data_IF_255285601248
#
_entry.id   IF_255285601248
#
_cell.length_a   1.000
_cell.length_b   1.000
_cell.length_c   1.000
_cell.angle_alpha   90.00
_cell.angle_beta   90.00
_cell.angle_gamma   90.00
#
_symmetry.space_group_name_H-M   'P 1'
#
loop_
_entity.id
_entity.type
_entity.pdbx_description
1 polymer ?
#
# COMPACT_ATOMS: atom_id res chain seq x y z
N UNK A 1 -10.33 10.07 56.86
CA UNK A 1 -9.50 10.96 56.02
C UNK A 1 -9.17 10.39 54.37
N UNK A 2 -10.76 9.99 53.88
CA UNK A 2 -10.85 9.50 52.75
C UNK A 2 -10.96 10.56 51.37
N UNK A 3 -10.29 10.79 50.79
CA UNK A 3 -9.93 11.79 49.76
C UNK A 3 -11.01 11.43 48.43
N UNK A 4 -11.86 11.95 48.10
CA UNK A 4 -12.66 11.93 47.08
C UNK A 4 -12.24 12.44 45.84
N UNK A 5 -11.61 11.69 44.67
CA UNK A 5 -10.87 11.91 43.89
C UNK A 5 -12.29 12.28 42.79
N UNK A 6 -12.50 13.66 42.43
CA UNK A 6 -13.01 14.64 42.05
C UNK A 6 -13.55 13.47 40.22
N UNK A 7 -14.47 12.73 39.91
CA UNK A 7 -14.41 12.70 38.50
C UNK A 7 -15.16 13.81 37.69
N UNK A 8 -13.95 14.60 36.78
CA UNK A 8 -14.58 15.65 35.79
C UNK A 8 -15.62 15.33 34.75
N UNK A 9 -16.62 15.97 34.59
CA UNK A 9 -17.37 14.94 33.99
C UNK A 9 -17.19 15.33 32.04
N UNK A 10 -17.63 14.38 31.49
CA UNK A 10 -17.71 15.22 29.91
C UNK A 10 -18.72 15.72 29.41
N UNK A 11 -18.30 16.82 29.02
CA UNK A 11 -19.52 17.88 28.48
C UNK A 11 -19.56 17.28 27.31
N UNK A 12 -20.91 17.55 26.61
CA UNK A 12 -21.59 16.84 25.70
C UNK A 12 -20.56 17.23 24.19
N UNK A 13 -19.96 15.93 23.95
CA UNK A 13 -18.96 15.85 23.51
C UNK A 13 -19.08 16.79 21.55
N UNK A 14 -18.15 17.46 21.40
CA UNK A 14 -17.97 18.16 20.47
C UNK A 14 -17.59 16.37 19.31
N UNK A 15 -18.18 16.04 18.68
CA UNK A 15 -17.65 15.10 17.68
C UNK A 15 -16.41 15.05 16.89
N UNK A 16 -15.65 14.07 17.19
CA UNK A 16 -14.75 13.87 17.06
C UNK A 16 -13.96 13.90 15.69
N UNK A 17 -13.00 14.93 15.18
CA UNK A 17 -12.90 15.07 13.93
C UNK A 17 -12.61 14.07 13.18
N UNK A 18 -12.60 12.75 13.61
CA UNK A 18 -12.47 11.22 12.99
C UNK A 18 -13.44 10.08 13.09
N UNK A 19 -13.72 9.37 12.35
CA UNK A 19 -14.10 7.76 12.74
C UNK A 19 -12.64 7.10 13.46
N UNK A 20 -12.86 6.53 14.75
CA UNK A 20 -11.81 5.61 14.67
C UNK A 20 -12.81 3.86 14.77
N UNK A 21 -12.00 3.58 13.75
CA UNK A 21 -12.14 1.75 13.93
C UNK A 21 -10.61 0.94 14.33
N UNK A 22 -11.24 -0.11 15.32
CA UNK A 22 -9.70 -1.20 15.35
C UNK A 22 -10.03 -2.16 14.08
N UNK A 23 -9.00 -2.55 13.46
CA UNK A 23 -8.71 -3.62 12.68
C UNK A 23 -8.40 -4.81 12.68
N UNK A 24 -9.66 -5.48 12.83
CA UNK A 24 -9.91 -7.45 13.57
C UNK A 24 -9.15 -8.00 12.74
N UNK A 25 -7.64 -8.46 12.99
CA UNK A 25 -7.11 -9.69 12.62
C UNK A 25 -7.82 -10.26 12.96
N UNK A 26 -8.17 -11.11 13.96
CA UNK A 26 -8.21 -12.00 14.72
C UNK A 26 -9.69 -12.58 14.93
N UNK A 27 -10.38 -12.21 14.53
CA UNK A 27 -11.91 -12.54 14.75
C UNK A 27 -12.32 -13.11 13.23
N UNK A 28 -13.11 -14.13 13.07
CA UNK A 28 -14.29 -14.61 12.23
C UNK A 28 -13.31 -14.87 10.90
N UNK A 29 -14.18 -15.49 10.11
CA UNK A 29 -13.56 -15.27 8.68
C UNK A 29 -13.70 -13.79 8.03
N UNK A 30 -13.25 -13.85 6.88
CA UNK A 30 -13.35 -12.84 5.95
C UNK A 30 -14.54 -12.49 5.10
N UNK A 31 -15.64 -11.26 5.41
CA UNK A 31 -17.04 -11.55 4.79
C UNK A 31 -16.65 -11.58 2.83
N UNK A 32 -17.43 -12.17 2.24
CA UNK A 32 -17.09 -11.75 0.63
C UNK A 32 -17.34 -10.43 0.42
N UNK A 33 -17.08 -10.20 -0.99
CA UNK A 33 -16.73 -8.86 -1.18
C UNK A 33 -18.18 -8.18 -1.52
N UNK A 34 -19.16 -8.93 -1.80
CA UNK A 34 -20.79 -8.55 -2.24
C UNK A 34 -21.14 -8.11 -0.69
N UNK A 35 -20.75 -8.47 0.51
CA UNK A 35 -20.86 -7.77 1.77
C UNK A 35 -20.39 -6.64 2.62
N UNK A 36 -19.39 -6.00 1.85
CA UNK A 36 -18.61 -5.21 2.20
C UNK A 36 -19.35 -4.01 1.93
N UNK A 37 -19.92 -3.28 3.30
CA UNK A 37 -20.92 -2.16 2.91
C UNK A 37 -20.58 -0.89 3.76
N UNK A 38 -19.37 -0.79 4.52
CA UNK A 38 -18.79 -0.09 5.23
C UNK A 38 -16.96 -0.04 4.93
N UNK A 39 -16.52 1.12 5.45
CA UNK A 39 -15.16 1.38 5.24
C UNK A 39 -14.42 0.28 6.54
N UNK A 40 -14.70 0.18 7.44
CA UNK A 40 -14.76 -0.99 8.21
C UNK A 40 -14.52 -2.20 7.70
N UNK A 41 -15.62 -2.73 7.32
CA UNK A 41 -16.01 -3.75 6.40
C UNK A 41 -14.26 -4.37 5.49
N UNK A 42 -14.62 -3.48 4.72
CA UNK A 42 -13.56 -3.10 3.62
C UNK A 42 -12.16 -3.31 4.52
N UNK A 43 -11.83 -2.60 5.53
CA UNK A 43 -9.86 -2.61 6.08
C UNK A 43 -10.31 -4.16 6.91
N UNK A 44 -11.29 -4.77 7.78
CA UNK A 44 -10.96 -5.76 8.28
C UNK A 44 -10.89 -7.20 7.27
N UNK A 45 -11.41 -6.67 5.78
CA UNK A 45 -11.80 -7.66 5.16
C UNK A 45 -10.09 -7.92 4.08
N UNK A 46 -9.75 -6.81 4.12
CA UNK A 46 -8.14 -6.86 3.95
C UNK A 46 -7.42 -7.15 4.49
N UNK A 47 -7.47 -6.62 5.76
CA UNK A 47 -6.31 -6.82 6.60
C UNK A 47 -6.20 -8.23 6.98
N UNK A 48 -7.45 -8.97 7.19
CA UNK A 48 -7.18 -10.45 7.12
C UNK A 48 -6.96 -11.16 6.19
N UNK A 49 -7.20 -10.70 4.75
CA UNK A 49 -6.53 -11.80 3.52
C UNK A 49 -5.19 -11.45 3.34
N UNK A 50 -4.68 -10.01 4.08
CA UNK A 50 -3.07 -10.00 4.10
C UNK A 50 -2.47 -10.93 5.03
N UNK A 51 -3.38 -10.99 5.82
CA UNK A 51 -2.52 -11.86 6.82
C UNK A 51 -2.13 -13.20 6.47
N UNK A 52 -3.60 -13.85 6.28
CA UNK A 52 -4.16 -15.53 6.13
C UNK A 52 -3.55 -15.82 4.30
N UNK A 53 -3.68 -15.02 3.37
CA UNK A 53 -3.46 -15.57 2.47
C UNK A 53 -2.53 -15.02 1.74
N UNK A 54 -1.06 -13.78 2.10
CA UNK A 54 -0.20 -13.16 2.23
C UNK A 54 0.96 -12.97 2.95
N UNK A 55 0.45 -13.93 4.24
CA UNK A 55 1.45 -13.60 5.31
C UNK A 55 2.10 -12.98 5.94
N UNK A 56 1.22 -11.53 5.60
CA UNK A 56 1.69 -9.83 6.23
C UNK A 56 1.48 -9.69 7.85
N UNK A 57 2.73 -9.47 8.31
CA UNK A 57 2.89 -9.51 9.72
C UNK A 57 2.23 -8.00 10.44
N UNK A 58 1.07 -7.79 11.43
CA UNK A 58 1.40 -6.60 11.75
C UNK A 58 1.02 -6.61 13.04
N UNK A 59 1.15 -4.74 13.90
CA UNK A 59 1.06 -4.52 15.58
C UNK A 59 -0.49 -5.53 15.83
N UNK A 60 0.07 -6.16 16.83
CA UNK A 60 -1.13 -6.48 17.82
C UNK A 60 -2.59 -5.57 18.05
N UNK A 61 -1.84 -4.41 18.13
CA UNK A 61 -3.23 -3.48 17.65
C UNK A 61 -2.84 -2.76 16.64
N UNK A 62 -3.81 -2.48 15.96
CA UNK A 62 -3.66 -1.37 14.67
C UNK A 62 -5.22 -0.98 14.59
N UNK A 63 -5.34 0.45 14.12
CA UNK A 63 -6.57 1.23 13.84
C UNK A 63 -6.58 1.99 12.86
N UNK A 64 -7.73 2.13 12.33
CA UNK A 64 -7.83 3.39 11.51
C UNK A 64 -8.72 4.19 11.43
N UNK A 65 -8.00 5.52 11.01
CA UNK A 65 -8.81 7.07 11.48
C UNK A 65 -8.95 7.44 10.05
N UNK A 66 -10.58 7.75 9.84
CA UNK A 66 -11.16 8.48 8.84
C UNK A 66 -11.72 9.71 9.37
N UNK A 67 -10.51 10.91 9.11
CA UNK A 67 -10.74 12.16 9.53
C UNK A 67 -11.56 12.82 8.27
N UNK A 68 -12.25 14.34 8.69
CA UNK A 68 -13.13 14.67 7.70
C UNK A 68 -12.14 15.10 6.64
N UNK A 69 -11.41 15.85 6.82
CA UNK A 69 -10.77 16.61 6.02
C UNK A 69 -8.74 16.56 5.77
N UNK A 70 -7.96 17.38 5.10
CA UNK A 70 -6.62 17.46 5.15
C UNK A 70 -5.99 18.20 6.68
N UNK A 71 -6.83 19.08 7.02
CA UNK A 71 -6.47 19.91 8.40
C UNK A 71 -6.72 18.67 9.54
N UNK A 72 -7.81 17.98 9.55
CA UNK A 72 -7.68 16.85 10.75
C UNK A 72 -6.65 16.01 10.31
N UNK A 73 -6.79 15.41 9.31
CA UNK A 73 -5.92 14.56 9.25
C UNK A 73 -4.18 15.00 9.92
N UNK A 74 -3.59 16.32 9.44
CA UNK A 74 -2.41 16.69 9.85
C UNK A 74 -2.58 16.73 11.30
N UNK A 75 -2.84 17.35 12.02
CA UNK A 75 -3.58 17.27 13.55
C UNK A 75 -3.92 15.76 14.23
N UNK A 76 -4.44 14.68 13.55
CA UNK A 76 -4.20 13.23 14.03
C UNK A 76 -2.93 12.66 13.94
N UNK A 77 -2.16 13.37 12.71
CA UNK A 77 -0.81 12.60 12.81
C UNK A 77 -0.07 13.18 13.76
N UNK A 78 -0.08 14.27 13.97
CA UNK A 78 0.68 14.91 15.14
C UNK A 78 0.38 14.34 16.50
N UNK A 79 -0.84 14.52 16.58
CA UNK A 79 -1.07 14.06 18.25
C UNK A 79 -1.22 12.51 18.69
N UNK A 80 -1.82 11.40 17.62
CA UNK A 80 -1.76 10.51 17.96
C UNK A 80 -0.54 9.55 16.44
N UNK A 81 0.15 10.14 15.86
CA UNK A 81 0.81 9.24 15.15
C UNK A 81 2.60 9.98 15.83
N UNK A 82 2.42 10.73 16.78
CA UNK A 82 3.90 11.15 16.64
C UNK A 82 4.43 11.50 15.93
N UNK A 83 4.27 12.16 14.52
CA UNK A 83 4.73 12.98 13.68
C UNK A 83 5.34 14.19 14.22
N UNK A 84 6.54 14.74 13.18
CA UNK A 84 7.04 16.06 13.41
C UNK A 84 6.31 16.60 12.46
N UNK A 85 5.85 18.26 13.09
CA UNK A 85 5.59 18.67 12.26
C UNK A 85 5.48 18.60 10.92
N UNK A 86 6.61 18.72 10.37
CA UNK A 86 7.30 18.37 8.58
C UNK A 86 6.48 17.79 8.18
N UNK A 87 6.95 16.70 8.60
CA UNK A 87 6.45 14.74 8.18
C UNK A 87 4.85 15.29 8.28
N UNK A 88 4.64 15.95 8.87
CA UNK A 88 2.65 15.56 8.94
C UNK A 88 2.18 16.36 8.13
N UNK A 89 2.83 17.27 7.58
CA UNK A 89 2.24 18.55 6.66
C UNK A 89 2.38 17.90 5.53
N UNK A 90 4.00 17.18 5.30
CA UNK A 90 4.52 16.87 3.79
C UNK A 90 3.30 15.33 3.39
N UNK A 91 3.23 14.59 4.36
CA UNK A 91 2.40 13.67 4.21
C UNK A 91 0.79 14.00 3.84
N UNK A 92 0.11 14.88 4.46
CA UNK A 92 -1.12 15.34 4.65
C UNK A 92 -1.22 16.09 3.27
N UNK A 93 -0.74 17.29 3.11
CA UNK A 93 -0.95 17.61 1.78
C UNK A 93 -1.69 17.16 0.62
N UNK A 94 -1.02 15.93 0.41
CA UNK A 94 -1.23 14.90 -1.19
C UNK A 94 -1.75 13.90 -0.45
N UNK A 95 -2.01 12.67 0.81
CA UNK A 95 -1.85 11.31 0.99
C UNK A 95 -3.83 11.08 0.71
N UNK A 96 -4.31 10.56 0.38
CA UNK A 96 -5.41 9.83 0.47
C UNK A 96 -5.61 9.26 1.82
N UNK A 97 -4.03 8.48 2.11
CA UNK A 97 -3.84 7.69 3.47
C UNK A 97 -2.71 7.61 3.83
N UNK A 98 -2.20 7.37 4.71
CA UNK A 98 -1.20 7.69 5.73
C UNK A 98 -1.18 6.13 6.59
N UNK A 99 0.09 5.28 5.85
CA UNK A 99 0.39 4.56 7.08
C UNK A 99 1.25 5.03 8.49
N UNK A 100 1.66 4.31 9.18
CA UNK A 100 2.06 4.90 10.41
C UNK A 100 2.40 3.06 11.46
N UNK A 101 2.91 3.33 12.74
CA UNK A 101 2.94 2.48 13.46
C UNK A 101 1.75 2.27 14.44
N UNK A 102 1.20 2.97 14.27
CA UNK A 102 -0.49 2.44 15.24
C UNK A 102 -1.39 2.24 14.13
N UNK A 103 -1.41 2.52 12.74
CA UNK A 103 -2.29 2.05 12.17
C UNK A 103 -2.38 3.19 10.58
N UNK A 104 -3.69 3.27 9.93
CA UNK A 104 -3.74 3.80 8.78
C UNK A 104 -4.73 5.14 8.94
N UNK A 105 -4.21 6.31 8.48
CA UNK A 105 -5.34 7.83 8.79
C UNK A 105 -5.24 8.03 7.30
N UNK A 106 -6.80 7.97 6.91
CA UNK A 106 -7.30 8.08 5.89
C UNK A 106 -8.03 9.56 5.74
N UNK A 107 -7.80 10.26 4.72
CA UNK A 107 -9.07 10.91 4.11
C UNK A 107 -10.32 11.11 3.74
N UNK A 108 -11.06 11.43 4.92
CA UNK A 108 -12.86 11.03 4.28
C UNK A 108 -13.13 11.90 3.21
N UNK A 109 -12.54 13.27 3.46
CA UNK A 109 -13.51 14.04 1.72
C UNK A 109 -12.85 13.32 0.41
N UNK A 110 -11.25 12.61 0.62
CA UNK A 110 -10.94 11.30 -0.30
C UNK A 110 -11.90 10.83 -0.74
N UNK A 111 -11.93 9.83 0.42
CA UNK A 111 -12.73 8.75 0.45
C UNK A 111 -14.20 8.56 -0.20
N UNK A 112 -14.89 9.77 0.29
CA UNK A 112 -16.13 9.85 -0.20
C UNK A 112 -16.23 10.30 -1.57
N UNK A 113 -15.49 10.28 -2.49
CA UNK A 113 -15.22 10.68 -3.96
C UNK A 113 -14.82 9.33 -4.58
N UNK A 114 -14.19 8.14 -3.50
CA UNK A 114 -13.84 7.15 -4.31
C UNK A 114 -15.38 6.16 -4.66
N UNK A 115 -15.27 5.42 -5.72
CA UNK A 115 -16.15 4.38 -5.65
C UNK A 115 -14.82 2.78 -4.67
N UNK A 116 -15.91 1.93 -4.81
CA UNK A 116 -15.33 0.35 -3.70
C UNK A 116 -14.11 0.13 -3.90
N UNK A 117 -13.78 -0.24 -5.41
CA UNK A 117 -12.85 -0.59 -6.17
C UNK A 117 -11.08 0.25 -5.68
N UNK A 118 -11.62 1.39 -5.74
CA UNK A 118 -10.56 2.38 -5.23
C UNK A 118 -10.23 2.66 -3.52
N UNK A 119 -11.02 2.62 -3.09
CA UNK A 119 -11.00 2.55 -1.51
C UNK A 119 -10.49 1.14 -0.88
N UNK A 120 -11.11 -0.19 -1.41
CA UNK A 120 -10.35 -1.74 -1.04
C UNK A 120 -8.72 -0.91 -1.67
N UNK A 121 -8.32 -0.82 -2.49
CA UNK A 121 -7.03 -0.96 -3.00
C UNK A 121 -6.65 0.39 -2.31
N UNK A 122 -6.65 1.63 -1.93
CA UNK A 122 -6.11 1.99 -1.00
C UNK A 122 -6.24 2.16 0.24
N UNK A 123 -7.18 1.18 0.70
CA UNK A 123 -6.91 0.81 2.30
C UNK A 123 -5.49 -0.91 2.40
N UNK A 124 -5.68 -1.85 0.90
CA UNK A 124 -4.94 -2.44 0.68
C UNK A 124 -3.16 -1.87 0.94
N UNK A 125 -3.08 -1.21 0.20
CA UNK A 125 -2.00 -0.34 -0.09
C UNK A 125 -1.52 -0.20 1.15
N UNK A 126 -2.10 0.77 1.80
CA UNK A 126 -1.79 1.91 3.53
C UNK A 126 -1.53 0.58 4.52
N UNK A 127 -2.38 -0.42 4.02
CA UNK A 127 -2.13 -1.54 5.54
C UNK A 127 -0.93 -2.09 5.02
N UNK A 128 -0.25 -2.61 3.95
CA UNK A 128 0.56 -3.08 3.41
C UNK A 128 1.95 -2.01 4.02
N UNK A 129 2.14 -1.08 3.82
CA UNK A 129 3.01 0.00 4.79
C UNK A 129 2.83 -0.58 6.67
N UNK A 130 1.78 -0.10 6.93
CA UNK A 130 1.82 -0.68 8.73
C UNK A 130 2.21 -2.15 8.83
N UNK A 131 2.11 -3.10 7.72
CA UNK A 131 2.83 -4.56 7.83
C UNK A 131 4.54 -4.17 7.42
N UNK A 132 5.07 -3.66 6.89
CA UNK A 132 6.38 -3.37 6.61
C UNK A 132 6.84 -2.04 7.92
N UNK A 133 6.57 -1.58 8.08
CA UNK A 133 6.55 -1.13 9.72
C UNK A 133 7.02 -1.34 10.81
N UNK A 134 6.03 -3.04 10.98
CA UNK A 134 6.17 -3.83 11.68
C UNK A 134 7.10 -5.33 11.31
N UNK A 135 7.12 -5.37 10.04
CA UNK A 135 8.85 -6.43 9.92
C UNK A 135 9.82 -5.87 10.09
N UNK A 136 10.10 -4.14 10.18
CA UNK A 136 11.21 -3.41 10.53
C UNK A 136 11.48 -3.11 11.95
N UNK A 137 10.62 -3.41 12.97
CA UNK A 137 10.48 -3.21 14.12
C UNK A 137 11.98 -2.81 14.83
N UNK A 138 12.53 -2.55 16.03
CA UNK A 138 13.77 -2.33 16.25
C UNK A 138 14.91 -2.24 15.76
N UNK A 139 14.89 -1.83 14.35
CA UNK A 139 15.57 -1.17 13.53
C UNK A 139 15.93 -0.08 13.07
N UNK A 140 16.88 0.96 13.08
CA UNK A 140 16.73 2.02 12.08
C UNK A 140 17.18 1.87 10.71
N UNK A 141 17.00 0.90 10.05
CA UNK A 141 17.08 0.98 8.63
C UNK A 141 15.64 1.35 8.20
N UNK A 142 15.56 1.53 6.51
CA UNK A 142 14.23 1.43 5.98
C UNK A 142 14.97 0.88 4.52
N UNK A 143 13.70 0.24 3.88
CA UNK A 143 14.42 -0.70 1.95
C UNK A 143 14.22 0.75 1.48
N UNK A 144 14.44 0.44 0.40
CA UNK A 144 14.46 1.49 -0.63
C UNK A 144 13.07 2.40 -1.50
N UNK A 145 12.96 3.17 -0.87
CA UNK A 145 11.30 3.81 -1.36
C UNK A 145 10.62 2.82 -2.70
N UNK A 146 11.30 2.74 -3.42
CA UNK A 146 10.66 2.25 -4.81
C UNK A 146 10.18 0.57 -4.39
N UNK A 147 10.91 -0.10 -3.54
CA UNK A 147 10.50 -1.57 -3.27
C UNK A 147 9.49 -1.51 -2.36
N UNK A 148 8.97 -0.41 -1.23
CA UNK A 148 8.02 -0.50 -0.16
C UNK A 148 6.86 -0.06 -0.92
N UNK A 149 6.92 1.02 -1.91
CA UNK A 149 5.94 1.22 -2.75
C UNK A 149 5.34 0.52 -3.62
N UNK A 150 6.40 -0.44 -4.29
CA UNK A 150 6.24 -1.11 -5.53
C UNK A 150 5.48 -2.82 -4.86
N UNK A 151 5.98 -2.89 -3.33
CA UNK A 151 5.18 -4.08 -3.10
C UNK A 151 3.98 -3.69 -2.30
N UNK A 152 3.80 -2.77 -1.59
CA UNK A 152 2.26 -1.81 -1.64
C UNK A 152 1.38 -2.08 -2.73
N UNK A 153 1.59 -1.79 -3.88
CA UNK A 153 1.03 -2.18 -5.38
C UNK A 153 0.88 -3.84 -5.07
N UNK A 154 1.72 -4.07 -5.45
CA UNK A 154 1.53 -5.65 -5.45
C UNK A 154 0.83 -6.51 -4.20
N UNK A 155 0.62 -5.88 -3.07
CA UNK A 155 -0.19 -6.24 -2.16
C UNK A 155 -1.56 -5.74 -2.63
N UNK A 156 -1.85 -4.21 -2.66
CA UNK A 156 -3.08 -4.35 -3.51
C UNK A 156 -3.63 -4.93 -4.59
N UNK A 157 -3.04 -5.58 -5.79
CA UNK A 157 -3.50 -5.76 -6.68
C UNK A 157 -3.96 -7.17 -6.48
N UNK A 158 -3.22 -7.39 -5.56
CA UNK A 158 -3.45 -9.41 -5.32
C UNK A 158 -4.09 -9.36 -4.25
N UNK A 159 -4.80 -8.28 -3.71
CA UNK A 159 -5.63 -8.30 -2.84
C UNK A 159 -7.32 -7.64 -3.48
N UNK A 160 -7.63 -6.93 -4.09
CA UNK A 160 -8.30 -7.16 -5.19
C UNK A 160 -8.62 -8.37 -5.96
N UNK A 161 -7.75 -8.68 -6.74
CA UNK A 161 -8.07 -10.26 -6.94
C UNK A 161 -8.95 -11.19 -5.85
N UNK A 162 -8.24 -11.56 -4.97
CA UNK A 162 -8.19 -12.38 -3.71
C UNK A 162 -9.89 -12.20 -3.06
N UNK A 163 -10.73 -10.53 -3.50
CA UNK A 163 -11.40 -10.11 -2.87
C UNK A 163 -12.96 -10.22 -4.34
N UNK A 164 -12.13 -10.97 -5.11
CA UNK A 164 -13.34 -10.77 -6.64
C UNK A 164 -13.36 -9.66 -7.38
N UNK A 165 -12.66 -8.81 -6.63
CA UNK A 165 -12.85 -7.07 -7.36
C UNK A 165 -12.69 -6.66 -8.95
N UNK A 166 -11.13 -7.28 -8.88
CA UNK A 166 -10.89 -7.29 -9.95
C UNK A 166 -9.13 -7.78 -10.26
N UNK A 167 -9.39 -9.09 -11.10
CA UNK A 167 -8.26 -10.13 -11.61
C UNK A 167 -6.83 -9.17 -11.64
N UNK A 168 -5.70 -10.06 -10.98
CA UNK A 168 -4.50 -9.57 -10.69
C UNK A 168 -3.93 -8.92 -12.35
N UNK A 169 -4.39 -10.12 -13.36
CA UNK A 169 -3.70 -9.74 -14.40
C UNK A 169 -3.98 -8.44 -15.48
N UNK A 170 -5.67 -7.91 -15.13
CA UNK A 170 -5.94 -6.75 -15.43
C UNK A 170 -5.28 -5.81 -14.46
N UNK A 171 -4.95 -5.87 -13.11
CA UNK A 171 -4.43 -4.46 -13.26
C UNK A 171 -2.78 -4.24 -13.60
N UNK A 172 -2.37 -5.52 -13.60
CA UNK A 172 -0.82 -5.34 -14.25
C UNK A 172 -0.75 -4.80 -15.67
N UNK A 173 -2.00 -5.07 -16.92
CA UNK A 173 -1.83 -4.68 -17.35
C UNK A 173 -2.06 -3.11 -17.73
N UNK A 174 -2.93 -2.54 -16.53
CA UNK A 174 -3.41 -1.52 -16.80
C UNK A 174 -2.01 -0.60 -16.12
N UNK A 175 -1.24 -0.57 -15.10
CA UNK A 175 -0.05 -0.44 -14.91
C UNK A 175 0.89 -0.57 -15.92
N UNK A 176 1.07 -1.31 -17.00
CA UNK A 176 1.74 -1.66 -18.27
C UNK A 176 1.38 -0.72 -19.18
N UNK A 177 -0.08 -0.49 -19.66
CA UNK A 177 -1.24 0.52 -20.02
C UNK A 177 -0.23 2.19 -19.82
N UNK A 178 -0.56 2.11 -18.70
CA UNK A 178 -0.60 3.48 -17.69
C UNK A 178 1.39 4.13 -18.22
N UNK A 179 2.08 3.19 -18.39
CA UNK A 179 4.06 3.33 -18.32
C UNK A 179 3.80 3.61 -20.16
N UNK A 180 3.38 2.93 -21.21
CA UNK A 180 2.93 2.74 -22.51
C UNK A 180 2.50 4.57 -22.99
N UNK A 181 1.47 4.71 -22.22
CA UNK A 181 1.01 5.93 -23.13
C UNK A 181 1.14 7.46 -21.96
N UNK A 182 2.13 7.30 -21.03
CA UNK A 182 3.21 8.04 -20.24
C UNK A 182 3.65 8.93 -20.82
N UNK A 183 3.20 10.54 -20.92
CA UNK A 183 4.07 11.73 -21.80
C UNK A 183 5.59 11.37 -22.07
N UNK A 184 5.98 10.77 -20.70
CA UNK A 184 7.88 10.55 -20.81
C UNK A 184 7.58 9.12 -21.05
N UNK A 185 8.65 8.99 -22.06
CA UNK A 185 8.97 7.44 -22.76
C UNK A 185 10.05 6.70 -21.19
N UNK A 186 9.45 5.48 -21.17
CA UNK A 186 10.30 4.82 -20.26
C UNK A 186 11.77 4.93 -19.72
N UNK A 187 12.46 5.06 -21.39
CA UNK A 187 14.16 5.61 -21.26
C UNK A 187 14.31 6.44 -21.24
N UNK A 188 13.28 7.64 -20.39
CA UNK A 188 13.78 9.03 -19.70
C UNK A 188 13.38 8.74 -18.13
N UNK A 189 12.69 7.31 -17.81
CA UNK A 189 11.94 7.15 -16.62
C UNK A 189 13.69 7.59 -15.86
N UNK A 190 13.57 7.98 -14.17
CA UNK A 190 14.35 7.82 -13.27
C UNK A 190 14.95 6.16 -13.22
N UNK A 191 16.24 5.76 -12.92
CA UNK A 191 16.75 4.23 -12.28
C UNK A 191 15.95 4.07 -10.91
N UNK A 192 15.73 2.69 -10.84
CA UNK A 192 15.65 2.79 -9.35
C UNK A 192 16.27 3.22 -8.33
N UNK A 193 17.45 3.18 -8.28
CA UNK A 193 18.30 3.58 -7.69
C UNK A 193 18.50 5.07 -7.16
N UNK A 194 17.91 5.79 -8.38
CA UNK A 194 17.20 7.20 -7.86
C UNK A 194 16.03 7.19 -7.77
N UNK A 195 15.04 6.13 -7.19
CA UNK A 195 13.72 6.11 -6.33
C UNK A 195 14.06 5.28 -5.22
N UNK A 196 15.49 5.73 -4.46
CA UNK A 196 15.64 4.95 -3.05
C UNK A 196 14.88 6.18 -2.11
N UNK A 197 14.70 7.41 -1.66
CA UNK A 197 14.35 8.28 -1.27
C UNK A 197 13.45 8.87 -1.44
N UNK A 198 12.60 9.24 0.27
CA UNK A 198 11.21 9.92 -0.55
C UNK A 198 11.09 11.07 -0.83
N UNK A 199 12.40 12.07 -1.15
CA UNK A 199 12.23 13.35 -1.71
C UNK A 199 12.17 13.43 -2.85
N UNK A 200 13.30 12.41 -3.49
CA UNK A 200 13.24 12.37 -5.12
C UNK A 200 12.38 11.49 -5.45
N UNK A 201 11.44 10.62 -5.14
CA UNK A 201 10.18 9.89 -5.20
C UNK A 201 8.72 11.00 -5.61
N UNK A 202 9.08 11.75 -4.69
CA UNK A 202 7.74 13.21 -4.50
C UNK A 202 8.02 14.17 -5.66
N UNK A 203 9.40 14.37 -5.72
CA UNK A 203 9.89 15.33 -7.03
C UNK A 203 9.64 14.41 -8.27
N UNK A 204 9.68 13.77 -8.16
CA UNK A 204 9.78 12.87 -9.71
C UNK A 204 8.36 12.42 -9.90
N UNK A 205 7.69 11.88 -8.86
CA UNK A 205 6.05 11.57 -8.84
C UNK A 205 5.31 12.79 -9.65
N UNK A 206 5.74 14.21 -8.93
CA UNK A 206 5.21 15.77 -9.71
C UNK A 206 5.23 15.33 -10.99
N UNK A 207 6.56 15.68 -11.04
CA UNK A 207 7.30 16.35 -12.62
C UNK A 207 7.62 14.93 -13.61
N UNK A 208 6.78 13.96 -13.60
CA UNK A 208 6.85 12.91 -14.56
C UNK A 208 5.61 11.78 -14.31
N UNK A 209 4.89 12.10 -13.21
CA UNK A 209 3.58 11.19 -12.93
C UNK A 209 3.82 9.76 -12.41
N UNK A 210 3.22 9.54 -11.92
CA UNK A 210 2.99 8.16 -11.25
C UNK A 210 3.49 7.03 -12.03
N UNK A 211 3.37 6.93 -13.32
CA UNK A 211 3.91 5.68 -14.32
C UNK A 211 6.09 5.44 -14.10
N UNK A 212 5.91 6.98 -13.88
CA UNK A 212 7.95 7.27 -13.45
C UNK A 212 8.18 6.74 -11.91
N UNK A 213 7.19 6.43 -11.18
CA UNK A 213 7.49 5.74 -9.93
C UNK A 213 6.95 4.83 -9.65
N UNK A 214 5.74 4.62 -8.95
CA UNK A 214 4.61 3.68 -8.91
C UNK A 214 4.25 2.66 -10.01
N UNK A 215 4.56 3.07 -11.20
CA UNK A 215 3.88 2.28 -12.13
C UNK A 215 5.58 1.32 -12.69
N UNK A 216 6.67 1.94 -12.74
CA UNK A 216 8.23 1.10 -12.70
C UNK A 216 8.78 0.42 -11.29
N UNK A 217 7.82 0.84 -10.16
CA UNK A 217 7.71 0.00 -8.99
C UNK A 217 7.46 -1.68 -8.80
N UNK A 218 6.09 -0.96 -8.88
CA UNK A 218 4.99 -2.23 -9.22
C UNK A 218 5.77 -3.61 -10.13
N UNK A 219 6.14 -2.86 -10.87
CA UNK A 219 6.82 -3.81 -12.03
C UNK A 219 8.03 -4.64 -11.49
N UNK A 220 9.03 -4.17 -11.33
CA UNK A 220 9.81 -4.06 -10.58
C UNK A 220 9.68 -5.35 -9.68
N UNK A 221 8.84 -5.07 -8.58
CA UNK A 221 8.59 -6.06 -7.54
C UNK A 221 7.84 -7.14 -7.89
N UNK A 222 7.10 -6.67 -9.05
CA UNK A 222 6.14 -8.30 -9.78
C UNK A 222 6.88 -9.44 -10.03
N UNK A 223 8.41 -8.74 -10.81
CA UNK A 223 9.22 -9.65 -11.45
C UNK A 223 9.93 -10.17 -10.39
N UNK A 224 10.47 -9.43 -8.93
CA UNK A 224 11.29 -9.84 -8.57
C UNK A 224 10.33 -11.18 -7.24
N UNK A 225 8.85 -11.09 -7.45
CA UNK A 225 8.24 -11.88 -6.57
C UNK A 225 7.99 -13.31 -7.59
N UNK A 226 7.76 -12.81 -9.16
CA UNK A 226 7.85 -13.83 -9.99
C UNK A 226 9.01 -14.87 -10.03
N UNK A 227 10.26 -14.45 -9.60
CA UNK A 227 11.63 -14.72 -9.58
C UNK A 227 12.18 -15.82 -8.69
N UNK A 228 11.63 -15.05 -7.07
CA UNK A 228 12.21 -15.49 -5.79
C UNK A 228 10.80 -15.60 -4.94
N UNK A 229 10.20 -15.38 -5.31
CA UNK A 229 8.24 -15.71 -4.29
C UNK A 229 8.18 -14.67 -3.53
N UNK A 230 7.02 -14.33 -2.80
CA UNK A 230 6.71 -13.70 -2.08
C UNK A 230 7.45 -13.68 -0.67
N UNK A 231 7.37 -14.33 0.02
CA UNK A 231 8.29 -14.77 0.76
C UNK A 231 9.61 -14.53 1.32
N UNK A 232 10.29 -14.37 -0.06
CA UNK A 232 11.62 -13.70 -0.41
C UNK A 232 11.98 -12.51 0.18
N UNK A 233 10.91 -11.86 -0.41
CA UNK A 233 10.61 -9.91 -0.54
C UNK A 233 10.22 -9.89 1.02
N UNK A 234 9.66 -10.70 1.25
CA UNK A 234 8.78 -10.70 3.47
C UNK A 234 10.34 -10.65 3.97
N UNK A 235 11.13 -11.59 3.46
CA UNK A 235 12.60 -11.84 4.29
C UNK A 235 13.16 -10.99 4.30
N UNK A 236 13.32 -9.86 2.98
CA UNK A 236 14.17 -8.84 3.00
C UNK A 236 13.76 -7.72 3.41
N UNK A 237 12.22 -7.56 3.95
CA UNK A 237 11.86 -6.68 4.92
C UNK A 237 12.10 -6.78 5.96
N UNK A 238 11.95 -8.29 6.63
CA UNK A 238 12.11 -8.28 7.81
C UNK A 238 13.53 -8.33 8.20
N UNK A 239 14.42 -8.33 7.61
CA UNK A 239 15.79 -7.70 7.88
C UNK A 239 16.66 -6.69 8.06
N UNK A 240 15.24 -5.50 7.92
CA UNK A 240 15.82 -4.08 8.54
C UNK A 240 15.31 -4.11 9.87
N UNK A 241 14.69 -5.02 10.76
CA UNK A 241 14.75 -5.08 11.83
C UNK A 241 16.08 -5.12 12.66
N UNK A 242 17.44 -5.71 12.14
CA UNK A 242 18.54 -5.98 12.64
C UNK A 242 19.41 -4.70 12.47
N UNK A 243 20.22 -4.53 13.74
CA UNK A 243 21.07 -3.29 12.99
C UNK A 243 22.38 -3.84 12.92
N UNK A 244 22.45 -3.99 11.00
CA UNK A 244 22.79 -3.90 9.73
C UNK A 244 23.12 -3.34 8.65
N UNK A 245 23.91 -3.28 7.94
CA UNK A 245 24.19 -2.00 6.81
C UNK A 245 23.03 -2.68 6.05
N UNK A 246 22.10 -1.41 5.40
CA UNK A 246 21.12 -1.90 4.62
C UNK A 246 21.57 -2.47 2.94
N UNK A 247 22.65 -2.56 3.01
CA UNK A 247 22.70 -2.64 1.16
C UNK A 247 23.39 -4.48 1.50
N UNK A 248 23.72 -4.80 2.47
CA UNK A 248 23.88 -5.96 2.94
C UNK A 248 22.74 -7.05 3.11
N UNK A 249 21.67 -6.71 3.53
CA UNK A 249 20.10 -7.14 3.37
C UNK A 249 19.76 -8.01 2.02
N UNK A 250 19.91 -7.28 0.66
CA UNK A 250 19.87 -7.45 -0.63
C UNK A 250 20.48 -8.97 -0.75
N UNK A 251 21.64 -8.95 -0.37
CA UNK A 251 23.08 -10.42 -0.71
C UNK A 251 22.60 -11.12 0.28
N UNK A 252 22.08 -10.92 1.33
CA UNK A 252 21.77 -12.00 1.91
C UNK A 252 20.50 -12.95 1.32
N UNK A 253 19.60 -12.48 1.33
CA UNK A 253 18.24 -12.69 0.71
C UNK A 253 18.29 -13.38 -1.42
N UNK A 254 18.67 -11.92 -1.75
CA UNK A 254 18.72 -12.59 -3.34
C UNK A 254 19.84 -13.25 -4.11
N UNK A 255 19.93 -13.92 -5.06
CA UNK A 255 21.10 -14.45 -5.27
C UNK A 255 21.82 -13.93 -6.26
N UNK A 256 21.46 -12.78 -7.04
CA UNK A 256 22.01 -12.06 -7.96
C UNK A 256 22.68 -10.26 -7.25
N UNK A 257 23.40 -9.57 -7.44
CA UNK A 257 23.85 -8.41 -7.00
C UNK A 257 22.58 -7.46 -7.14
N UNK A 258 22.34 -6.72 -6.47
CA UNK A 258 21.56 -5.31 -6.52
C UNK A 258 21.69 -4.73 -8.46
N UNK A 259 22.63 -4.15 -8.26
CA UNK A 259 23.21 -3.62 -9.54
C UNK A 259 22.55 -4.57 -10.86
N UNK A 260 22.88 -5.86 -11.18
CA UNK A 260 22.43 -6.85 -11.99
C UNK A 260 20.84 -6.58 -11.99
N UNK A 261 20.19 -6.62 -11.00
CA UNK A 261 18.52 -6.71 -10.99
C UNK A 261 18.11 -5.24 -11.41
N UNK A 262 18.78 -4.26 -10.68
CA UNK A 262 18.34 -2.99 -11.08
C UNK A 262 18.56 -2.69 -12.88
N UNK A 263 19.48 -3.41 -13.49
CA UNK A 263 19.98 -3.04 -15.10
C UNK A 263 18.94 -3.95 -15.46
N UNK A 264 18.37 -5.13 -15.10
CA UNK A 264 17.64 -6.14 -15.45
C UNK A 264 16.29 -5.65 -15.57
N UNK A 265 15.92 -4.68 -14.80
CA UNK A 265 14.50 -4.15 -14.44
C UNK A 265 14.59 -2.98 -15.63
N UNK A 266 15.54 -2.28 -15.75
CA UNK A 266 15.49 -1.16 -16.88
C UNK A 266 15.70 -1.58 -18.36
N UNK A 267 16.22 -2.62 -18.92
CA UNK A 267 16.15 -3.34 -19.73
C UNK A 267 14.58 -3.88 -20.27
N UNK A 268 14.14 -4.48 -19.36
CA UNK A 268 12.50 -4.99 -19.37
C UNK A 268 11.78 -3.71 -19.51
N UNK A 269 11.70 -2.92 -19.09
CA UNK A 269 11.11 -1.63 -18.82
C UNK A 269 10.84 -0.80 -20.32
N UNK A 270 12.07 -0.54 -21.39
CA UNK A 270 12.58 -0.43 -22.05
C UNK A 270 12.37 -1.27 -23.51
N UNK A 271 12.12 -2.33 -23.19
CA UNK A 271 12.45 -3.43 -24.34
C UNK A 271 10.97 -4.09 -24.70
N UNK A 272 10.91 -4.86 -25.62
CA UNK A 272 9.39 -4.97 -26.93
C UNK A 272 8.43 -5.82 -25.54
N UNK A 273 8.94 -6.62 -24.51
CA UNK A 273 8.48 -7.23 -23.57
C UNK A 273 8.00 -6.47 -22.63
N UNK A 274 7.41 -5.40 -22.62
CA UNK A 274 6.38 -4.40 -21.90
C UNK A 274 5.23 -4.30 -22.53
N UNK A 275 4.46 -4.94 -23.25
CA UNK A 275 3.18 -5.40 -24.20
C UNK A 275 2.75 -5.73 -22.99
N UNK A 276 1.22 -4.54 -23.15
CA UNK A 276 -0.08 -5.47 -22.43
C UNK A 276 -0.05 -6.42 -23.14
N UNK A 277 -0.57 -7.75 -22.20
CA UNK A 277 -1.09 -8.63 -22.77
C UNK A 277 -2.60 -8.87 -23.57
N UNK A 278 -1.96 -9.11 -25.07
CA UNK A 278 -3.50 -8.82 -25.68
C UNK A 278 -5.00 -9.11 -25.37
N UNK A 279 -5.94 -8.27 -25.12
CA UNK A 279 -7.24 -8.86 -24.19
C UNK A 279 -8.10 -9.60 -25.20
N UNK A 280 -7.87 -11.04 -24.51
CA UNK A 280 -8.66 -12.15 -25.59
C UNK A 280 -10.27 -11.29 -25.08
N UNK A 281 -10.92 -10.99 -26.03
CA UNK A 281 -12.35 -11.07 -25.70
C UNK A 281 -12.77 -11.59 -24.69
N UNK A 282 -13.60 -10.73 -23.77
CA UNK A 282 -14.61 -11.50 -23.18
C UNK A 282 -15.47 -12.34 -23.55
N UNK A 283 -15.29 -13.79 -22.63
CA UNK A 283 -16.16 -14.85 -23.07
C UNK A 283 -17.23 -14.45 -23.43
N UNK A 284 -18.15 -14.75 -24.16
CA UNK A 284 -19.40 -14.32 -24.68
C UNK A 284 -20.34 -14.24 -23.36
N UNK A 285 -21.49 -13.80 -22.93
CA UNK A 285 -22.17 -14.22 -21.65
C UNK A 285 -23.02 -15.31 -21.79
N UNK A 286 -23.10 -15.95 -21.29
CA UNK A 286 -24.00 -17.64 -21.50
C UNK A 286 -24.81 -17.30 -21.67
N UNK A 287 -25.75 -17.89 -22.56
CA UNK A 287 -26.89 -17.70 -23.35
C UNK A 287 -27.95 -18.42 -22.98
N UNK A 288 -28.69 -17.92 -21.91
CA UNK A 288 -29.90 -18.68 -20.80
C UNK A 288 -30.74 -18.63 -22.16
N UNK A 289 -31.50 -20.26 -22.12
CA UNK A 289 -32.70 -20.33 -23.34
C UNK A 289 -33.38 -19.49 -22.16
N UNK A 290 -34.38 -19.01 -23.18
CA UNK A 290 -35.83 -17.71 -22.89
C UNK A 290 -36.73 -19.18 -22.17
N UNK A 291 -37.14 -19.11 -21.29
CA UNK A 291 -38.64 -20.15 -20.40
C UNK A 291 -39.41 -19.91 -21.85
N UNK A 292 -40.14 -20.71 -22.01
CA UNK A 292 -41.12 -20.30 -22.61
C UNK A 292 -42.40 -19.87 -22.23
#
# INVERSE_FOLDING_TARGET
MALVALVAGAGPGEAAPYREYEVRLHEGAAPPAGDLRSDADIINAVARLMRDKLGLSFPAVTKAYVYVNQASLVDGLLRIAGETSEEAWDKGRVAAGVATRVGIFLRGDRLAHMHLLARAGLFAHELAHVSQLKMREGGRGRAAQWILEGHADWVKFRLLDLLGMQAYATSRDEVVRSIVRSATRPKFFPGLEALTGNARWTSTTKQLGPAATYGQAFLAVDWLIERYGSAKLLEFFERFALDANPQEHWRAVFPIPYRQFVDECRARLEGPTLAPAEVSPAPAPPSFPRRP
#
